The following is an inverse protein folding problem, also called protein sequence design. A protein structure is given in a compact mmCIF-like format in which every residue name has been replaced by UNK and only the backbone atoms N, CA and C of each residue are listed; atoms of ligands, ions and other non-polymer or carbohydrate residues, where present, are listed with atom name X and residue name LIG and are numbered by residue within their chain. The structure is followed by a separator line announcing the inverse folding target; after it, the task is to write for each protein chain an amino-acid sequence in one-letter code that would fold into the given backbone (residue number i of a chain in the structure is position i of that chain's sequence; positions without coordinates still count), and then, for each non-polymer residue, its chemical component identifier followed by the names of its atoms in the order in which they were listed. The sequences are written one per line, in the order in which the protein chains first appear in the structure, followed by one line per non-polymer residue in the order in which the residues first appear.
data_IF_653354684380
#
_entry.id   IF_653354684380
#
_cell.length_a   1.000
_cell.length_b   1.000
_cell.length_c   1.000
_cell.angle_alpha   90.00
_cell.angle_beta   90.00
_cell.angle_gamma   90.00
#
_symmetry.space_group_name_H-M   'P 1'
#
loop_
_entity.id
_entity.type
_entity.pdbx_description
1 polymer ?
#
# COMPACT_ATOMS: atom_id res chain seq x y z
N UNK A 1 -4.10 -26.57 -15.23
CA UNK A 1 -4.05 -26.42 -13.66
C UNK A 1 -2.92 -25.35 -13.54
N UNK A 2 -3.47 -24.19 -12.73
CA UNK A 2 -2.80 -22.99 -12.57
C UNK A 2 -1.82 -23.93 -11.68
N UNK A 3 -0.33 -23.56 -11.66
CA UNK A 3 0.55 -24.25 -10.49
C UNK A 3 0.71 -23.55 -9.28
N UNK A 4 0.62 -24.26 -8.10
CA UNK A 4 0.19 -23.89 -7.27
C UNK A 4 1.61 -23.51 -6.60
N UNK A 5 1.69 -22.18 -5.81
CA UNK A 5 2.74 -22.07 -4.86
C UNK A 5 2.54 -23.24 -3.30
N UNK A 6 3.90 -23.83 -3.63
CA UNK A 6 3.89 -24.41 -2.44
C UNK A 6 4.14 -23.84 -1.00
N UNK A 7 3.34 -24.05 0.13
CA UNK A 7 3.07 -23.72 1.12
C UNK A 7 4.21 -25.05 1.90
N UNK A 8 3.92 -25.69 2.08
CA UNK A 8 4.26 -27.11 3.24
C UNK A 8 3.73 -28.43 3.13
N UNK A 9 3.27 -29.44 4.34
CA UNK A 9 2.93 -30.24 3.88
C UNK A 9 1.54 -30.75 4.52
N UNK A 10 0.57 -31.53 4.35
CA UNK A 10 -0.80 -31.87 4.84
C UNK A 10 -0.34 -33.28 5.39
N UNK A 11 -1.13 -33.90 6.35
CA UNK A 11 -0.92 -34.81 6.83
C UNK A 11 -2.76 -35.64 5.72
N UNK A 12 -3.07 -36.75 5.35
CA UNK A 12 -3.83 -37.43 4.52
C UNK A 12 -4.06 -38.44 5.26
N UNK A 13 -5.42 -38.79 5.64
CA UNK A 13 -5.66 -39.68 6.34
C UNK A 13 -6.87 -40.68 5.59
N UNK A 14 -6.79 -42.07 5.75
CA UNK A 14 -7.83 -42.69 5.69
C UNK A 14 -8.45 -43.51 6.95
N UNK A 15 -9.28 -43.46 6.97
CA UNK A 15 -10.61 -43.83 8.40
C UNK A 15 -9.74 -42.34 9.61
N UNK A 16 -9.22 -43.82 10.80
CA UNK A 16 -7.79 -43.55 11.83
C UNK A 16 -6.47 -43.40 11.84
N UNK A 17 -6.07 -43.70 10.19
CA UNK A 17 -4.67 -43.85 10.04
C UNK A 17 -4.28 -42.38 9.06
N UNK A 18 -3.05 -42.10 9.60
CA UNK A 18 -2.20 -41.23 8.52
C UNK A 18 -1.74 -42.20 8.09
N UNK A 19 -2.12 -41.85 6.42
CA UNK A 19 -1.63 -42.47 5.09
C UNK A 19 -0.42 -42.22 4.33
N UNK A 20 -0.36 -40.76 4.44
CA UNK A 20 0.33 -40.05 3.29
C UNK A 20 0.71 -38.58 4.26
N UNK A 21 2.08 -37.74 3.42
CA UNK A 21 1.61 -36.76 3.82
C UNK A 21 2.17 -36.24 2.07
N UNK A 22 1.17 -35.22 1.76
CA UNK A 22 1.20 -34.44 0.50
C UNK A 22 1.77 -32.68 0.82
N UNK A 23 2.07 -32.29 -0.26
CA UNK A 23 1.91 -31.19 -0.59
C UNK A 23 0.91 -30.43 -0.72
N UNK A 24 0.70 -29.59 -0.25
CA UNK A 24 -0.26 -28.34 -0.33
C UNK A 24 0.45 -26.62 -0.89
N UNK A 25 -0.79 -26.02 -1.12
CA UNK A 25 0.00 -24.93 -2.11
C UNK A 25 -1.71 -23.66 -2.31
N UNK A 26 -1.01 -22.84 -2.68
CA UNK A 26 -2.05 -21.82 -2.89
C UNK A 26 -1.95 -21.22 -4.72
N UNK A 27 -3.28 -20.86 -4.84
CA UNK A 27 -3.02 -20.25 -6.36
C UNK A 27 -3.20 -18.21 -5.70
N UNK A 28 -2.75 -18.17 -6.58
CA UNK A 28 -1.72 -16.69 -6.71
C UNK A 28 -3.21 -15.46 -7.22
N UNK A 29 -3.57 -16.26 -8.07
CA UNK A 29 -5.21 -16.02 -8.59
C UNK A 29 -6.55 -16.11 -7.90
N UNK A 30 -6.10 -15.67 -6.10
CA UNK A 30 -7.19 -15.65 -5.40
C UNK A 30 -6.77 -14.33 -4.36
N UNK A 31 -7.33 -14.08 -3.53
CA UNK A 31 -7.13 -12.96 -2.48
C UNK A 31 -6.71 -14.23 -0.79
N UNK A 32 -5.75 -13.43 0.14
CA UNK A 32 -4.93 -14.80 0.92
C UNK A 32 -4.91 -13.90 2.05
N UNK A 33 -5.23 -14.40 3.23
CA UNK A 33 -5.73 -14.16 4.68
C UNK A 33 -4.67 -15.00 5.51
N UNK A 34 -3.47 -14.30 6.11
CA UNK A 34 -2.55 -15.24 6.89
C UNK A 34 -2.76 -14.39 8.45
N UNK A 35 -3.07 -14.99 8.92
CA UNK A 35 -3.19 -14.98 10.97
C UNK A 35 -2.19 -15.57 11.79
N UNK A 36 -1.96 -15.07 13.01
CA UNK A 36 -1.46 -15.84 13.94
C UNK A 36 -0.05 -15.08 14.32
N UNK A 37 0.34 -15.28 15.72
CA UNK A 37 0.77 -14.78 16.79
C UNK A 37 2.07 -14.06 16.43
N UNK A 38 2.61 -13.51 16.96
CA UNK A 38 4.48 -12.83 16.74
C UNK A 38 5.16 -14.80 16.74
N UNK A 39 6.33 -14.41 15.64
CA UNK A 39 7.10 -15.91 15.94
C UNK A 39 6.54 -16.51 15.41
N UNK A 40 5.08 -16.88 15.04
CA UNK A 40 4.44 -17.96 14.78
C UNK A 40 5.04 -19.29 13.34
N UNK A 41 5.46 -18.11 12.46
CA UNK A 41 5.92 -18.36 11.07
C UNK A 41 5.44 -17.70 10.30
N UNK A 42 4.29 -16.52 10.04
CA UNK A 42 3.60 -15.75 8.95
C UNK A 42 5.18 -15.19 8.30
N UNK A 43 5.91 -14.87 8.41
CA UNK A 43 7.13 -14.26 7.74
C UNK A 43 7.58 -14.65 6.81
N UNK A 44 7.65 -16.58 7.47
CA UNK A 44 8.13 -17.23 6.53
C UNK A 44 7.21 -18.05 5.08
N UNK A 45 6.19 -18.06 5.44
CA UNK A 45 5.11 -18.40 4.83
C UNK A 45 5.00 -17.11 3.18
N UNK A 46 5.28 -15.83 4.03
CA UNK A 46 5.24 -14.87 3.06
C UNK A 46 6.11 -14.78 2.49
N UNK A 47 7.74 -14.67 2.94
CA UNK A 47 8.54 -14.76 2.04
C UNK A 47 8.69 -16.05 0.95
N UNK A 48 8.08 -17.24 1.56
CA UNK A 48 8.51 -18.62 0.24
C UNK A 48 7.48 -18.50 -0.66
N UNK A 49 6.38 -17.75 -0.44
CA UNK A 49 5.41 -17.38 -1.73
C UNK A 49 6.00 -16.45 -2.17
N UNK A 50 6.78 -15.39 -2.31
CA UNK A 50 7.25 -14.03 -3.31
C UNK A 50 8.44 -14.60 -3.60
N UNK A 51 9.48 -15.82 -2.69
CA UNK A 51 10.61 -16.29 -3.46
C UNK A 51 10.30 -16.96 -4.83
N UNK A 52 9.29 -18.05 -4.69
CA UNK A 52 8.70 -18.94 -5.71
C UNK A 52 7.73 -17.66 -6.93
N UNK A 53 7.11 -17.10 -6.36
CA UNK A 53 6.66 -16.21 -7.38
C UNK A 53 7.14 -15.53 -8.18
N UNK A 54 8.51 -15.12 -7.99
CA UNK A 54 9.35 -14.01 -8.88
C UNK A 54 10.05 -15.34 -9.62
N UNK A 55 10.61 -16.37 -8.79
CA UNK A 55 11.18 -17.34 -9.65
C UNK A 55 9.91 -17.87 -10.83
N UNK A 56 9.15 -17.92 -10.97
CA UNK A 56 7.96 -18.30 -11.70
C UNK A 56 8.11 -16.53 -12.74
N UNK A 57 8.37 -15.86 -12.85
CA UNK A 57 8.24 -14.49 -13.30
C UNK A 57 6.76 -14.01 -13.09
N UNK A 58 6.14 -13.99 -11.71
CA UNK A 58 4.65 -14.00 -11.66
C UNK A 58 5.25 -11.83 -11.77
N UNK A 59 3.83 -11.57 -11.72
CA UNK A 59 3.70 -10.33 -11.26
C UNK A 59 3.37 -9.81 -9.76
N UNK A 60 4.26 -9.52 -9.05
CA UNK A 60 4.07 -9.71 -7.38
C UNK A 60 4.65 -8.29 -6.64
N UNK A 61 3.73 -8.16 -5.59
CA UNK A 61 4.20 -7.34 -4.56
C UNK A 61 4.52 -7.31 -3.47
N UNK A 62 5.38 -6.41 -2.59
CA UNK A 62 5.23 -6.62 -1.31
C UNK A 62 5.67 -5.20 -0.35
N UNK A 63 4.50 -5.16 0.74
CA UNK A 63 4.25 -4.55 1.44
C UNK A 63 4.68 -4.86 3.16
N UNK A 64 6.17 -3.49 3.33
CA UNK A 64 6.72 -4.28 4.76
C UNK A 64 7.08 -3.00 5.12
N UNK A 65 5.74 -2.65 6.82
CA UNK A 65 6.27 -1.70 7.72
C UNK A 65 7.46 -2.03 8.77
N UNK A 66 8.02 -3.45 8.59
CA UNK A 66 9.10 -3.43 9.69
C UNK A 66 10.76 -3.61 8.77
N UNK A 67 10.14 -3.90 7.64
CA UNK A 67 11.27 -3.72 6.38
C UNK A 67 12.17 -5.06 6.54
N UNK A 68 12.00 -5.87 7.19
CA UNK A 68 13.11 -7.19 7.23
C UNK A 68 12.63 -8.31 5.94
N UNK A 69 11.46 -8.67 6.37
CA UNK A 69 11.06 -9.01 4.90
C UNK A 69 11.38 -8.70 3.54
N UNK A 70 11.45 -7.72 3.20
CA UNK A 70 11.75 -6.60 2.10
C UNK A 70 13.43 -6.77 1.85
N UNK A 71 13.92 -6.34 2.65
CA UNK A 71 15.34 -6.52 2.84
C UNK A 71 16.03 -7.55 2.46
N UNK A 72 15.17 -9.04 3.24
CA UNK A 72 16.05 -10.52 3.03
C UNK A 72 15.60 -10.71 1.75
N UNK A 73 13.88 -10.29 0.81
CA UNK A 73 13.43 -10.78 -0.56
C UNK A 73 14.80 -10.61 -1.60
N UNK A 74 15.59 -9.23 -1.17
CA UNK A 74 16.08 -8.65 -2.25
C UNK A 74 17.23 -9.69 -2.71
N UNK A 75 17.68 -10.88 -1.62
CA UNK A 75 19.16 -11.87 -1.86
C UNK A 75 18.40 -12.88 -2.68
N UNK A 76 17.27 -13.05 -2.63
CA UNK A 76 16.87 -14.44 -3.89
C UNK A 76 16.51 -14.11 -5.21
N UNK A 77 16.56 -12.47 -5.88
CA UNK A 77 15.67 -12.24 -6.58
C UNK A 77 17.06 -12.88 -8.32
N UNK A 78 16.43 -13.68 -9.24
CA UNK A 78 17.52 -14.24 -9.50
C UNK A 78 17.95 -12.93 -10.94
N UNK A 79 19.19 -12.93 -11.44
CA UNK A 79 19.76 -11.97 -12.43
C UNK A 79 18.97 -11.87 -13.74
N UNK A 80 18.09 -12.51 -14.33
CA UNK A 80 16.58 -12.58 -14.89
C UNK A 80 15.80 -11.49 -15.04
N UNK A 81 15.53 -11.64 -13.67
CA UNK A 81 14.60 -10.37 -13.23
C UNK A 81 14.98 -9.33 -12.30
N UNK A 82 16.29 -8.76 -12.60
CA UNK A 82 17.01 -7.38 -11.96
C UNK A 82 15.80 -6.89 -12.67
N UNK A 83 16.07 -6.24 -14.04
CA UNK A 83 15.07 -5.39 -14.62
C UNK A 83 13.46 -4.93 -14.37
N UNK A 84 13.06 -6.27 -14.35
CA UNK A 84 11.84 -5.44 -13.40
C UNK A 84 11.36 -5.22 -11.85
N UNK A 85 13.01 -5.14 -11.32
CA UNK A 85 12.61 -4.56 -9.85
C UNK A 85 12.30 -3.30 -9.42
N UNK A 86 11.62 -2.84 -9.26
CA UNK A 86 11.05 -1.53 -8.23
C UNK A 86 11.42 -1.77 -6.83
N UNK A 87 12.46 -1.75 -5.87
CA UNK A 87 12.89 -1.68 -4.67
C UNK A 87 12.56 -0.49 -4.38
N UNK A 88 11.28 -0.24 -3.48
CA UNK A 88 11.31 1.28 -2.58
C UNK A 88 11.71 0.92 -1.18
N UNK A 89 13.06 1.62 -1.15
CA UNK A 89 13.08 1.63 0.50
C UNK A 89 12.93 3.10 1.02
N UNK A 90 12.18 3.63 1.79
CA UNK A 90 11.57 4.66 2.44
C UNK A 90 12.54 5.14 3.22
N UNK A 91 13.73 4.35 3.59
CA UNK A 91 14.90 4.74 4.50
C UNK A 91 15.94 5.11 3.55
N UNK A 92 15.98 4.94 2.30
CA UNK A 92 17.03 5.14 1.43
C UNK A 92 16.89 6.94 1.14
N UNK A 93 17.57 7.99 2.22
CA UNK A 93 17.40 8.86 2.26
C UNK A 93 18.47 9.61 1.17
N UNK A 94 19.59 8.99 0.87
CA UNK A 94 20.48 9.16 -0.52
C UNK A 94 19.75 9.20 -1.83
N UNK A 95 18.85 8.24 -2.00
CA UNK A 95 17.56 7.53 -3.33
C UNK A 95 16.73 7.86 -3.31
N UNK A 96 15.77 9.06 -2.79
CA UNK A 96 14.48 8.77 -2.62
C UNK A 96 13.87 8.33 -3.99
N UNK A 97 12.57 7.88 -4.05
CA UNK A 97 12.12 7.29 -4.98
C UNK A 97 11.26 8.10 -5.45
N UNK A 98 11.53 8.41 -6.77
CA UNK A 98 10.67 9.63 -7.61
C UNK A 98 9.07 9.18 -7.81
N UNK A 99 8.11 9.10 -6.90
CA UNK A 99 6.75 9.41 -6.34
C UNK A 99 5.96 10.13 -6.63
N UNK A 100 5.07 10.67 -7.40
CA UNK A 100 4.36 11.77 -7.31
C UNK A 100 2.81 11.06 -7.97
N UNK A 101 2.06 11.27 -7.05
CA UNK A 101 0.80 10.92 -6.75
C UNK A 101 -0.23 11.54 -7.66
N UNK A 102 0.25 12.87 -7.60
CA UNK A 102 -0.68 13.59 -9.13
C UNK A 102 -0.17 13.68 -10.13
N UNK A 103 0.63 13.04 -10.24
CA UNK A 103 1.08 13.31 -11.96
C UNK A 103 0.46 12.39 -12.90
N UNK A 104 0.39 12.95 -14.43
CA UNK A 104 0.01 11.58 -14.93
C UNK A 104 -1.33 11.28 -14.80
N UNK A 105 -2.49 11.88 -13.87
CA UNK A 105 -3.79 11.28 -13.34
C UNK A 105 -4.96 11.84 -14.66
N UNK A 106 -5.64 11.10 -15.18
CA UNK A 106 -6.45 10.98 -16.26
C UNK A 106 -8.11 11.87 -15.81
N UNK A 107 -8.40 13.34 -16.21
CA UNK A 107 -9.45 13.76 -15.14
C UNK A 107 -10.67 12.79 -14.66
N UNK A 108 -11.13 12.09 -15.64
CA UNK A 108 -12.15 11.03 -15.17
C UNK A 108 -11.24 9.84 -13.71
N UNK A 109 -10.66 10.02 -13.60
CA UNK A 109 -9.98 9.51 -12.65
C UNK A 109 -9.60 10.46 -11.03
N UNK A 110 -9.78 11.63 -11.43
CA UNK A 110 -9.37 12.61 -10.04
C UNK A 110 -9.57 12.38 -8.88
N UNK A 111 -10.93 12.30 -9.31
CA UNK A 111 -12.09 12.25 -7.69
C UNK A 111 -11.20 11.34 -7.07
N UNK A 112 -10.68 9.99 -7.72
CA UNK A 112 -10.73 8.36 -7.46
C UNK A 112 -9.38 8.96 -6.36
N UNK A 113 -8.48 9.77 -7.00
CA UNK A 113 -6.97 9.56 -6.54
C UNK A 113 -7.34 10.45 -5.09
N UNK A 114 -8.07 11.81 -4.80
CA UNK A 114 -8.95 13.15 -4.20
C UNK A 114 -8.96 12.22 -2.91
N UNK A 115 -9.90 11.36 -3.25
CA UNK A 115 -10.63 10.44 -2.14
C UNK A 115 -9.49 9.52 -1.57
N UNK A 116 -8.56 9.00 -2.45
CA UNK A 116 -7.36 8.15 -1.67
C UNK A 116 -6.58 8.83 -0.56
N UNK A 117 -6.18 9.85 -1.47
CA UNK A 117 -5.23 10.78 -0.58
C UNK A 117 -5.73 11.25 0.63
N UNK A 118 -6.84 11.81 0.40
CA UNK A 118 -8.22 12.41 1.73
C UNK A 118 -7.91 10.84 2.63
N UNK A 119 -8.61 9.99 2.28
CA UNK A 119 -8.78 8.52 3.18
C UNK A 119 -7.34 8.58 4.15
N UNK A 120 -6.27 8.32 3.17
CA UNK A 120 -4.91 8.22 4.24
C UNK A 120 -3.73 9.01 4.89
N UNK A 121 -5.05 10.77 4.63
CA UNK A 121 -4.18 11.35 5.59
C UNK A 121 -5.49 11.49 7.10
N UNK A 122 -6.75 11.53 6.64
CA UNK A 122 -7.82 11.09 7.48
C UNK A 122 -7.60 9.84 8.33
N UNK A 123 -6.72 8.25 8.21
CA UNK A 123 -6.09 7.24 8.64
C UNK A 123 -5.14 8.04 9.72
N UNK A 124 -3.74 8.82 9.06
CA UNK A 124 -2.92 8.62 10.18
C UNK A 124 -3.95 9.47 11.22
N UNK A 125 -4.41 10.84 10.79
CA UNK A 125 -4.97 11.74 12.19
C UNK A 125 -6.25 11.20 12.80
N UNK A 126 -6.91 10.03 12.31
CA UNK A 126 -7.80 10.12 13.23
C UNK A 126 -8.97 10.86 13.64
N UNK A 127 -8.88 10.75 15.04
CA UNK A 127 -9.96 11.47 16.00
C UNK A 127 -9.08 12.85 15.58
N UNK A 128 -8.19 13.22 15.79
CA UNK A 128 -7.75 14.84 15.22
C UNK A 128 -8.12 15.23 13.98
N UNK A 129 -9.28 14.39 12.77
CA UNK A 129 -9.26 14.96 11.89
C UNK A 129 -10.87 15.44 11.85
N UNK A 130 -10.66 16.82 11.57
CA UNK A 130 -12.18 17.58 11.34
C UNK A 130 -12.53 17.70 10.16
N UNK A 131 -14.19 17.89 9.59
CA UNK A 131 -14.99 18.06 8.45
C UNK A 131 -14.29 19.30 7.68
N UNK A 132 -13.78 20.31 8.40
CA UNK A 132 -13.20 21.38 7.44
C UNK A 132 -11.91 21.14 7.35
N UNK A 133 -10.86 20.45 7.83
CA UNK A 133 -10.25 20.47 7.63
C UNK A 133 -9.87 19.48 5.54
N UNK A 134 -10.57 17.98 6.15
CA UNK A 134 -11.15 17.27 4.92
C UNK A 134 -11.65 18.07 3.97
N UNK A 135 -12.50 19.74 4.15
CA UNK A 135 -13.30 19.55 2.91
C UNK A 135 -12.04 21.16 2.16
N UNK A 136 -11.18 21.22 2.80
CA UNK A 136 -10.32 22.01 2.67
C UNK A 136 -8.78 20.97 1.99
N UNK A 137 -8.53 19.88 2.24
CA UNK A 137 -7.82 19.16 1.48
C UNK A 137 -8.65 19.06 0.78
N UNK A 138 -9.60 18.02 0.23
CA UNK A 138 -10.27 17.28 -0.81
C UNK A 138 -10.04 18.86 -2.00
N UNK A 139 -10.49 20.29 -1.52
CA UNK A 139 -10.45 20.73 -2.43
C UNK A 139 -8.99 21.13 -3.10
N UNK A 140 -8.24 21.41 -2.24
CA UNK A 140 -6.83 21.39 -2.48
C UNK A 140 -5.48 20.69 -3.22
N UNK A 141 -6.32 18.96 -2.72
CA UNK A 141 -5.88 17.98 -3.82
C UNK A 141 -6.41 18.03 -5.69
N UNK A 142 -7.39 18.36 -5.24
CA UNK A 142 -8.34 18.77 -6.55
C UNK A 142 -7.97 19.50 -7.32
N UNK A 143 -7.42 20.70 -6.75
CA UNK A 143 -6.72 21.91 -7.47
C UNK A 143 -5.53 21.52 -8.21
N UNK A 144 -4.79 20.67 -7.16
CA UNK A 144 -3.31 20.26 -7.65
C UNK A 144 -3.09 19.43 -8.76
N UNK A 145 -4.32 18.66 -8.57
CA UNK A 145 -4.13 17.19 -9.68
C UNK A 145 -5.03 17.81 -11.16
N UNK A 146 -5.60 19.27 -11.00
CA UNK A 146 -5.78 20.13 -12.13
C UNK A 146 -5.00 20.50 -13.21
N UNK A 147 -3.61 20.91 -12.23
CA UNK A 147 -2.95 21.85 -12.71
C UNK A 147 -1.29 20.89 -12.66
N UNK A 148 -0.56 21.45 -13.93
CA UNK A 148 0.92 20.75 -14.17
C UNK A 148 1.74 20.91 -13.00
N UNK A 149 2.79 20.15 -13.15
CA UNK A 149 4.09 19.94 -12.31
C UNK A 149 3.72 20.56 -10.68
N UNK A 150 2.67 19.98 -9.89
CA UNK A 150 1.80 20.01 -8.82
C UNK A 150 3.03 18.74 -7.89
N UNK A 151 2.79 18.53 -6.37
CA UNK A 151 3.13 17.68 -6.06
C UNK A 151 2.30 17.53 -4.48
N UNK A 152 2.04 17.04 -3.21
CA UNK A 152 1.28 17.21 -1.95
C UNK A 152 2.42 18.01 -1.32
N UNK A 153 3.50 18.81 -1.57
CA UNK A 153 4.09 19.95 -1.00
C UNK A 153 3.37 20.87 -1.35
N UNK A 154 3.11 21.13 -2.52
CA UNK A 154 2.10 22.36 -2.92
C UNK A 154 0.91 22.56 -2.08
N UNK A 155 0.56 22.01 -1.70
CA UNK A 155 -0.88 22.00 -0.66
C UNK A 155 -0.70 23.13 0.69
N UNK A 156 0.07 23.31 0.89
CA UNK A 156 0.65 23.96 2.10
C UNK A 156 1.24 25.50 2.07
N UNK A 157 1.52 25.57 0.19
CA UNK A 157 2.23 27.07 -0.61
C UNK A 157 0.58 27.37 -1.76
N UNK A 158 -0.44 26.48 -1.61
CA UNK A 158 -1.83 26.35 -2.33
C UNK A 158 -2.49 27.49 -1.06
N UNK A 159 -2.24 27.13 0.06
CA UNK A 159 -2.84 27.50 1.16
C UNK A 159 -2.41 29.35 1.81
N UNK A 160 -1.11 29.22 1.75
CA UNK A 160 -0.34 30.06 2.16
C UNK A 160 -0.12 31.53 1.02
N UNK A 161 0.03 31.29 -0.40
CA UNK A 161 1.01 31.71 -1.37
C UNK A 161 -0.24 32.49 -2.41
N UNK A 162 -0.87 33.27 -2.11
CA UNK A 162 -2.26 33.92 -3.08
C UNK A 162 -1.53 33.65 -4.48
N UNK A 163 0.03 34.51 -5.13
CA UNK A 163 0.48 34.03 -6.47
C UNK A 163 0.72 32.45 -6.80
N UNK A 164 0.87 31.85 -5.94
CA UNK A 164 1.22 30.32 -6.29
C UNK A 164 -0.38 29.62 -6.62
N UNK A 165 -1.41 30.42 -5.60
CA UNK A 165 -2.75 29.61 -5.77
C UNK A 165 -3.18 30.42 -7.05
N UNK A 166 -3.15 31.26 -7.26
CA UNK A 166 -4.04 31.81 -8.44
C UNK A 166 -2.84 31.42 -9.50
N UNK A 167 -1.95 31.11 -9.62
CA UNK A 167 -1.24 29.95 -11.43
C UNK A 167 -1.99 28.81 -11.06
N UNK A 168 -1.74 28.15 -9.71
CA UNK A 168 -2.90 26.85 -10.23
C UNK A 168 -4.36 26.97 -10.26
N UNK A 169 -5.30 27.97 -9.70
CA UNK A 169 -6.51 27.82 -10.01
C UNK A 169 -6.81 28.44 -11.39
N UNK A 170 -5.84 28.96 -12.31
CA UNK A 170 -6.03 29.30 -13.78
C UNK A 170 -5.92 28.10 -14.44
N UNK A 171 -5.56 26.67 -14.00
CA UNK A 171 -5.36 25.95 -14.81
C UNK A 171 -6.47 24.86 -14.25
N UNK A 172 -7.61 25.16 -13.32
CA UNK A 172 -8.87 24.16 -13.03
C UNK A 172 -9.97 25.11 -13.41
N UNK A 173 -10.97 23.91 -14.23
CA UNK A 173 -11.67 23.65 -15.15
C UNK A 173 -12.49 23.43 -14.35
N UNK A 174 -12.50 22.38 -13.54
CA UNK A 174 -13.74 22.05 -12.37
C UNK A 174 -15.06 22.84 -12.01
N UNK A 175 -15.83 23.30 -11.96
CA UNK A 175 -16.52 24.48 -11.42
C UNK A 175 -16.94 24.27 -10.22
N UNK A 176 -17.06 23.03 -9.46
CA UNK A 176 -17.41 22.86 -8.09
C UNK A 176 -15.79 23.10 -7.54
N UNK A 177 -14.84 23.05 -7.76
CA UNK A 177 -13.46 23.20 -6.86
C UNK A 177 -13.04 24.59 -7.71
N UNK A 178 -13.40 25.57 -8.63
CA UNK A 178 -13.43 26.83 -8.60
C UNK A 178 -14.24 27.73 -7.61
N UNK A 179 -15.20 26.94 -7.40
CA UNK A 179 -16.30 27.88 -6.52
C UNK A 179 -15.92 28.12 -4.94
N UNK A 180 -15.10 26.40 -4.96
CA UNK A 180 -14.99 26.27 -3.33
C UNK A 180 -13.83 27.54 -3.03
N UNK A 181 -12.82 27.93 -4.34
CA UNK A 181 -11.84 28.64 -4.45
C UNK A 181 -12.10 30.26 -4.48
N UNK A 182 -12.99 30.47 -4.97
CA UNK A 182 -13.45 31.73 -5.26
C UNK A 182 -14.38 32.24 -4.57
N UNK A 183 -15.41 31.70 -4.43
CA UNK A 183 -16.52 32.12 -3.98
C UNK A 183 -16.60 31.60 -2.32
N UNK A 184 -15.65 30.76 -1.40
CA UNK A 184 -16.20 30.40 -0.46
C UNK A 184 -14.43 30.80 0.22
N UNK A 185 -13.05 29.92 0.11
CA UNK A 185 -12.15 30.21 0.86
C UNK A 185 -11.14 32.07 0.49
N UNK A 186 -11.54 32.41 -0.87
CA UNK A 186 -11.28 34.03 -1.23
C UNK A 186 -11.66 34.81 -0.34
N UNK A 187 -12.98 34.71 -0.21
CA UNK A 187 -14.28 35.07 1.02
C UNK A 187 -14.08 35.52 2.36
N UNK A 188 -13.38 34.12 2.70
CA UNK A 188 -13.12 34.25 4.31
C UNK A 188 -12.60 35.41 4.90
N UNK A 189 -12.46 35.89 5.78
CA UNK A 189 -11.82 37.05 6.72
C UNK A 189 -10.70 36.58 7.14
N UNK A 190 -9.71 37.44 6.93
CA UNK A 190 -8.44 36.75 6.76
C UNK A 190 -7.75 35.92 8.73
N UNK A 191 -8.77 36.72 9.11
CA UNK A 191 -8.63 35.64 11.00
C UNK A 191 -9.15 34.02 10.97
N UNK A 192 -10.29 34.07 10.54
CA UNK A 192 -11.10 33.18 10.05
C UNK A 192 -10.18 32.15 8.86
N UNK A 193 -9.93 32.81 8.00
CA UNK A 193 -9.03 31.77 7.09
C UNK A 193 -7.62 31.16 7.72
N UNK A 194 -6.92 31.74 8.98
CA UNK A 194 -5.73 31.87 8.99
C UNK A 194 -6.41 30.36 10.10
N UNK A 195 -7.59 30.40 10.58
CA UNK A 195 -7.66 29.53 11.86
C UNK A 195 -8.33 28.15 11.29
N UNK A 196 -9.14 28.67 10.40
CA UNK A 196 -9.34 27.09 9.40
C UNK A 196 -8.77 26.34 8.51
N UNK A 197 -7.40 27.16 8.43
CA UNK A 197 -6.17 26.19 7.10
C UNK A 197 -5.29 25.62 8.58
N UNK A 198 -5.29 26.45 9.85
CA UNK A 198 -4.21 25.91 10.88
C UNK A 198 -4.29 24.59 11.19
N UNK A 199 -4.79 23.85 11.54
CA UNK A 199 -4.86 22.30 11.74
C UNK A 199 -4.29 21.32 10.37
N UNK A 200 -4.84 22.06 9.43
CA UNK A 200 -4.22 21.52 7.83
C UNK A 200 -2.61 21.41 8.18
N UNK A 201 -2.42 22.73 8.21
CA UNK A 201 -0.97 23.23 8.21
C UNK A 201 -0.15 22.82 9.22
N UNK A 202 -0.37 22.53 10.46
CA UNK A 202 0.12 22.07 11.72
C UNK A 202 0.53 19.92 11.19
N UNK A 203 -0.54 19.74 10.92
CA UNK A 203 -0.59 18.32 9.77
C UNK A 203 1.12 17.93 8.68
N UNK A 204 0.40 19.06 8.04
CA UNK A 204 1.50 18.91 7.00
C UNK A 204 2.99 19.17 7.72
N UNK A 205 3.23 20.17 8.28
CA UNK A 205 4.11 20.59 8.79
C UNK A 205 4.70 19.47 9.28
N UNK A 206 4.02 18.96 10.00
CA UNK A 206 4.94 17.55 11.32
C UNK A 206 5.06 16.34 10.13
N UNK A 207 4.49 16.06 8.94
CA UNK A 207 4.60 15.16 8.23
C UNK A 207 5.90 15.22 6.91
N UNK A 208 5.94 16.27 6.74
CA UNK A 208 7.23 17.19 5.55
C UNK A 208 8.11 17.60 6.37
N UNK A 209 8.31 17.59 8.02
CA UNK A 209 9.49 17.52 8.94
C UNK A 209 9.93 16.28 8.19
N UNK A 210 9.74 15.23 7.94
CA UNK A 210 10.24 14.05 7.86
C UNK A 210 11.43 14.36 6.55
N UNK A 211 12.30 14.12 6.07
CA UNK A 211 12.93 14.13 4.99
C UNK A 211 12.65 12.72 3.98
N UNK A 212 12.65 12.08 4.94
CA UNK A 212 11.81 10.72 3.91
C UNK A 212 10.46 10.96 3.05
N UNK A 213 9.52 11.27 3.91
CA UNK A 213 8.23 11.61 3.91
C UNK A 213 8.20 12.96 2.28
N UNK A 214 9.25 14.07 2.74
CA UNK A 214 9.25 15.46 2.00
C UNK A 214 9.97 15.04 0.76
N UNK A 215 11.24 14.53 0.66
CA UNK A 215 12.12 13.80 -0.54
C UNK A 215 11.35 12.69 -1.32
N UNK A 216 10.37 12.32 -0.72
CA UNK A 216 9.02 11.29 -1.92
C UNK A 216 8.46 11.80 -2.50
N UNK A 217 7.69 12.48 -1.58
CA UNK A 217 6.07 13.35 -1.82
C UNK A 217 6.00 14.40 -2.38
N UNK A 218 7.43 15.22 -2.20
CA UNK A 218 7.97 16.41 -2.67
C UNK A 218 8.55 16.36 -3.81
N UNK A 219 8.53 15.41 -5.03
CA UNK A 219 8.90 15.24 -5.95
C UNK A 219 7.80 15.95 -7.52
N UNK A 220 7.56 16.66 -8.43
CA UNK A 220 7.02 16.56 -9.31
C UNK A 220 7.15 15.70 -10.48
N UNK A 221 8.39 15.09 -10.64
CA UNK A 221 8.48 14.08 -11.38
C UNK A 221 8.50 12.59 -11.03
N UNK A 222 7.51 11.99 -11.63
CA UNK A 222 6.87 10.99 -11.57
C UNK A 222 7.96 9.69 -12.18
N UNK A 223 8.41 8.78 -11.46
CA UNK A 223 9.05 7.40 -12.35
C UNK A 223 8.69 5.90 -12.02
N UNK A 224 7.49 6.20 -10.64
CA UNK A 224 6.99 5.27 -10.28
C UNK A 224 5.37 4.62 -10.40
N UNK A 225 5.13 4.23 -11.53
CA UNK A 225 3.77 4.07 -12.17
C UNK A 225 3.51 2.39 -12.07
N UNK A 226 3.03 2.45 -11.02
CA UNK A 226 2.05 0.64 -10.35
C UNK A 226 1.08 0.33 -12.26
N UNK A 227 0.43 1.16 -12.62
CA UNK A 227 0.28 0.02 -13.51
C UNK A 227 0.94 -0.28 -14.98
N UNK A 228 1.98 0.30 -15.48
CA UNK A 228 2.64 -0.32 -15.70
C UNK A 228 3.77 -1.35 -15.07
N UNK A 229 3.82 -1.38 -13.89
CA UNK A 229 4.15 -2.61 -13.51
C UNK A 229 3.71 -3.49 -13.82
N UNK A 230 2.43 -3.55 -12.94
CA UNK A 230 1.48 -4.56 -12.66
C UNK A 230 1.34 -4.94 -14.47
N UNK A 231 0.79 -4.49 -14.94
CA UNK A 231 0.96 -4.93 -16.69
C UNK A 231 2.11 -5.73 -17.09
N UNK A 232 3.27 -5.34 -16.88
CA UNK A 232 4.46 -5.75 -16.76
C UNK A 232 4.67 -6.97 -16.32
N UNK A 233 4.36 -7.89 -15.35
CA UNK A 233 4.47 -8.41 -14.49
C UNK A 233 5.61 -7.86 -13.67
N UNK A 234 5.72 -6.55 -13.10
CA UNK A 234 6.93 -6.24 -12.34
C UNK A 234 6.98 -6.86 -10.81
N UNK A 235 7.90 -6.64 -10.59
CA UNK A 235 8.49 -7.01 -9.32
C UNK A 235 8.07 -5.86 -8.41
N UNK A 236 7.68 -5.64 -7.14
CA UNK A 236 7.62 -4.14 -6.05
C UNK A 236 8.16 -4.77 -4.91
N UNK A 237 8.96 -4.13 -4.50
CA UNK A 237 9.31 -4.67 -2.84
C UNK A 237 9.45 -3.43 -2.24
N UNK A 238 8.49 -2.68 -0.93
CA UNK A 238 8.71 -1.76 -0.48
C UNK A 238 9.02 -1.73 1.15
N UNK A 239 10.17 -1.61 1.41
CA UNK A 239 10.65 -1.17 2.82
C UNK A 239 10.22 -0.04 3.02
N UNK A 240 9.05 -0.29 4.25
CA UNK A 240 8.79 0.78 4.98
C UNK A 240 9.11 0.52 6.60
N UNK A 241 10.03 0.83 6.88
CA UNK A 241 10.85 0.40 8.46
C UNK A 241 10.21 1.96 9.49
N UNK A 242 9.06 1.91 9.85
CA UNK A 242 8.91 1.97 10.91
C UNK A 242 9.79 2.42 12.03
N UNK A 243 10.78 1.73 12.65
CA UNK A 243 11.86 2.15 13.35
C UNK A 243 12.66 2.62 13.14
N UNK A 244 12.84 2.81 11.46
CA UNK A 244 14.01 4.45 11.37
C UNK A 244 13.20 5.37 10.93
N UNK A 245 11.67 5.26 10.08
CA UNK A 245 11.56 6.74 9.59
C UNK A 245 10.24 7.26 10.26
N UNK A 246 9.99 6.17 11.44
CA UNK A 246 8.41 6.50 12.19
C UNK A 246 7.02 5.81 11.84
N UNK A 247 6.42 5.63 12.62
CA UNK A 247 5.13 5.33 12.47
C UNK A 247 4.35 5.89 11.55
N UNK A 248 3.76 7.13 11.56
CA UNK A 248 3.30 8.22 10.79
C UNK A 248 3.70 7.77 9.42
N UNK A 249 5.08 7.82 8.99
CA UNK A 249 5.52 7.99 7.87
C UNK A 249 5.31 6.57 7.11
N UNK A 250 5.64 5.66 7.91
CA UNK A 250 5.70 4.20 7.27
C UNK A 250 3.93 4.17 7.02
N UNK A 251 2.89 4.44 7.99
CA UNK A 251 2.02 4.21 7.01
C UNK A 251 1.28 5.09 6.41
N UNK A 252 1.26 6.07 6.47
CA UNK A 252 0.89 6.81 5.27
C UNK A 252 1.39 6.37 3.84
N UNK A 253 2.98 6.37 3.65
CA UNK A 253 3.09 5.84 2.39
C UNK A 253 2.75 4.65 1.90
N UNK A 254 2.73 3.30 2.61
CA UNK A 254 2.24 2.32 2.65
C UNK A 254 0.11 2.19 2.19
N UNK A 255 -0.27 3.11 3.08
CA UNK A 255 -1.18 3.30 2.50
C UNK A 255 -2.22 4.15 1.25
N UNK A 256 -0.86 5.21 1.11
CA UNK A 256 -1.19 5.78 -0.36
C UNK A 256 -0.41 4.88 -1.40
N UNK A 257 0.42 3.88 -1.43
CA UNK A 257 1.11 2.85 -2.30
C UNK A 257 -0.07 1.85 -2.38
N UNK A 258 -0.89 1.39 -1.01
CA UNK A 258 -2.50 0.75 -1.75
C UNK A 258 -3.23 0.65 -2.85
N UNK A 259 -3.47 2.50 -2.06
CA UNK A 259 -4.69 3.25 -2.70
C UNK A 259 -3.81 3.75 -4.21
N UNK A 260 -2.94 3.49 -4.38
CA UNK A 260 -2.82 3.69 -5.90
C UNK A 260 -2.35 1.87 -6.62
N UNK A 261 -2.31 1.39 -6.19
CA UNK A 261 -2.27 -0.23 -6.88
C UNK A 261 -3.59 -0.54 -6.94
N UNK A 262 -4.42 0.20 -5.65
CA UNK A 262 -5.82 0.26 -5.89
C UNK A 262 -6.48 0.52 -7.02
N UNK A 263 -5.83 1.93 -7.49
CA UNK A 263 -6.54 3.09 -8.91
C UNK A 263 -6.03 1.93 -9.94
N UNK A 264 -4.36 1.59 -10.57
CA UNK A 264 -3.98 1.06 -10.83
C UNK A 264 -4.81 -0.10 -11.22
N UNK A 265 -5.36 -1.26 -10.51
CA UNK A 265 -6.10 -2.17 -10.96
C UNK A 265 -7.50 -2.02 -11.75
N UNK A 266 -8.58 -0.41 -10.97
CA UNK A 266 -9.57 -0.05 -11.55
C UNK A 266 -9.78 0.44 -13.20
N UNK A 267 -8.18 1.19 -13.11
CA UNK A 267 -8.21 1.55 -14.67
C UNK A 267 -7.85 0.72 -15.40
N UNK A 268 -7.85 -0.97 -15.08
CA UNK A 268 -7.67 -1.80 -16.09
C UNK A 268 -9.35 -2.25 -16.50
N UNK A 269 -10.36 -1.67 -15.76
CA UNK A 269 -11.45 -1.83 -16.22
C UNK A 269 -12.05 -1.27 -17.50
N UNK A 270 -11.15 -1.00 -18.26
CA UNK A 270 -11.12 -0.41 -20.00
C UNK A 270 -10.82 -1.55 -20.77
N UNK A 271 -9.79 -2.55 -20.33
CA UNK A 271 -9.65 -3.71 -21.08
C UNK A 271 -9.99 -4.89 -20.75
N UNK A 272 -9.84 -5.44 -21.75
CA UNK A 272 -10.93 -7.06 -21.88
C UNK A 272 -10.12 -7.88 -20.44
N UNK A 273 -11.00 -8.51 -20.44
CA UNK A 273 -10.29 -9.12 -19.36
C UNK A 273 -9.49 -10.52 -19.45
N UNK A 274 -9.24 -10.90 -20.71
CA UNK A 274 -7.83 -11.64 -21.06
C UNK A 274 -6.76 -10.96 -21.03
N UNK A 275 -6.59 -9.62 -20.86
CA UNK A 275 -5.64 -8.91 -21.22
C UNK A 275 -5.31 -8.55 -19.69
N UNK A 276 -6.03 -8.44 -18.78
CA UNK A 276 -5.72 -8.14 -17.62
C UNK A 276 -4.84 -8.93 -16.70
N UNK A 277 -3.47 -8.69 -17.06
CA UNK A 277 -1.98 -9.30 -15.99
C UNK A 277 -2.53 -10.02 -14.80
N UNK A 278 -2.25 -11.01 -14.31
CA UNK A 278 -2.52 -10.76 -13.02
C UNK A 278 -1.40 -10.63 -12.06
N UNK A 279 -1.62 -9.52 -10.87
CA UNK A 279 -1.06 -9.47 -9.91
C UNK A 279 -1.21 -9.19 -8.67
N UNK A 280 -0.15 -10.21 -7.87
CA UNK A 280 -0.47 -10.21 -6.41
C UNK A 280 0.27 -9.37 -5.44
N UNK A 281 -0.64 -8.45 -4.71
CA UNK A 281 -0.06 -7.95 -3.66
C UNK A 281 0.05 -8.49 -2.20
N UNK A 282 0.87 -9.22 -1.57
CA UNK A 282 1.47 -9.38 -0.17
C UNK A 282 1.52 -7.77 0.52
N UNK A 283 0.73 -8.10 1.65
CA UNK A 283 0.90 -6.62 2.80
C UNK A 283 1.00 -7.48 3.96
N UNK A 284 2.28 -7.27 4.61
CA UNK A 284 2.46 -7.88 6.15
C UNK A 284 2.27 -6.31 7.20
N UNK A 285 1.67 -7.03 7.93
CA UNK A 285 0.79 -6.07 9.01
C UNK A 285 -0.25 -4.94 8.20
N UNK A 286 -1.37 -5.93 7.52
CA UNK A 286 -2.01 -4.75 6.84
C UNK A 286 -2.84 -3.97 7.45
N UNK A 287 -3.20 -3.58 8.77
CA UNK A 287 -3.80 -3.06 9.33
C UNK A 287 -3.16 -1.35 9.76
N UNK A 288 -1.81 -1.70 9.36
CA UNK A 288 -1.12 -0.23 9.79
C UNK A 288 -1.35 0.53 8.41
N UNK A 289 -1.75 -0.08 7.55
CA UNK A 289 -1.91 0.69 6.11
C UNK A 289 -3.91 1.08 5.57
N UNK A 290 -4.46 0.50 6.53
CA UNK A 290 -6.15 0.50 6.18
C UNK A 290 -6.08 1.91 6.51
N UNK A 291 -7.56 2.25 5.75
CA UNK A 291 -8.56 3.89 5.86
C UNK A 291 -9.19 3.53 6.98
N UNK A 292 -9.94 4.80 7.69
CA UNK A 292 -10.83 4.87 8.51
C UNK A 292 -12.11 4.09 7.83
N UNK A 293 -12.34 4.13 7.00
CA UNK A 293 -13.21 3.76 6.08
C UNK A 293 -13.37 2.17 5.42
N UNK A 294 -13.96 1.80 6.85
CA UNK A 294 -13.53 -0.07 5.82
C UNK A 294 -14.91 -0.50 5.33
N UNK A 295 -15.38 0.31 4.70
CA UNK A 295 -16.43 0.23 3.61
C UNK A 295 -15.84 -0.05 2.12
N UNK A 296 -15.34 0.95 1.89
CA UNK A 296 -13.67 1.15 0.84
C UNK A 296 -13.33 0.57 0.32
N UNK A 297 -12.26 -0.43 1.91
CA UNK A 297 -11.86 -1.31 1.29
C UNK A 297 -12.07 -2.92 1.00
N UNK A 298 -13.16 -2.93 1.87
CA UNK A 298 -13.91 -4.08 1.62
C UNK A 298 -14.87 -4.02 0.25
N UNK A 299 -14.89 -3.53 -0.51
CA UNK A 299 -15.34 -2.82 -1.60
C UNK A 299 -14.31 -3.33 -2.94
N UNK A 300 -12.86 -2.56 -2.47
CA UNK A 300 -11.51 -2.93 -2.97
C UNK A 300 -11.36 -4.21 -2.74
N UNK A 301 -11.56 -5.00 -1.78
CA UNK A 301 -11.17 -6.40 -1.76
C UNK A 301 -12.29 -7.36 -2.78
N UNK A 302 -13.77 -6.58 -2.97
CA UNK A 302 -14.85 -7.93 -3.67
C UNK A 302 -14.17 -7.63 -5.18
N UNK A 303 -14.12 -6.40 -5.19
CA UNK A 303 -13.41 -5.86 -7.00
C UNK A 303 -12.44 -6.13 -7.77
N UNK A 304 -11.34 -5.69 -6.53
CA UNK A 304 -9.82 -5.72 -7.19
C UNK A 304 -9.43 -7.04 -8.03
N UNK A 305 -9.79 -8.08 -7.63
CA UNK A 305 -10.04 -9.41 -8.51
C UNK A 305 -10.30 -9.43 -9.62
N UNK A 306 -11.66 -8.87 -10.60
CA UNK A 306 -12.10 -8.34 -11.45
C UNK A 306 -10.98 -7.66 -12.05
N UNK A 307 -10.10 -6.90 -11.93
CA UNK A 307 -9.29 -6.59 -12.83
C UNK A 307 -7.44 -6.68 -12.46
N UNK A 308 -7.73 -8.27 -11.99
CA UNK A 308 -6.54 -8.90 -12.15
C UNK A 308 -5.36 -8.22 -10.71
N UNK A 309 -6.47 -7.71 -9.76
CA UNK A 309 -5.35 -7.50 -8.85
C UNK A 309 -5.75 -8.50 -7.29
N UNK A 310 -4.70 -9.16 -7.14
CA UNK A 310 -5.39 -10.51 -5.83
C UNK A 310 -4.02 -9.45 -4.74
N UNK A 311 -4.98 -9.91 -3.27
CA UNK A 311 -3.75 -9.28 -2.34
C UNK A 311 -3.92 -10.47 -1.09
N UNK A 312 -3.06 -10.70 -0.44
CA UNK A 312 -2.77 -11.70 0.59
C UNK A 312 -2.24 -10.51 1.78
N UNK A 313 -3.35 -10.87 2.85
CA UNK A 313 -3.27 -9.94 3.92
C UNK A 313 -2.98 -10.64 5.39
N UNK A 314 -1.86 -10.01 5.67
CA UNK A 314 -1.00 -10.93 6.53
C UNK A 314 -1.00 -9.87 8.19
N UNK A 315 -1.59 -10.42 9.42
CA UNK A 315 -1.64 -9.90 10.65
C UNK A 315 -1.47 -10.53 11.74
N UNK A 316 -0.95 -10.03 13.11
CA UNK A 316 -0.98 -10.86 14.01
C UNK A 316 -1.78 -11.00 14.71
N UNK A 317 -3.13 -10.19 14.70
CA UNK A 317 -4.11 -10.50 15.73
C UNK A 317 -5.42 -9.65 15.44
N UNK A 318 -6.86 -9.94 15.33
CA UNK A 318 -8.01 -9.46 15.13
C UNK A 318 -8.15 -8.09 15.17
N UNK A 319 -7.70 -8.17 16.80
CA UNK A 319 -8.33 -6.75 17.52
C UNK A 319 -7.31 -5.30 16.76
N UNK A 320 -6.54 -5.39 15.70
CA UNK A 320 -5.82 -4.39 15.00
C UNK A 320 -6.89 -3.85 14.14
N UNK A 321 -7.66 -4.69 13.80
CA UNK A 321 -9.08 -4.24 13.01
C UNK A 321 -10.26 -4.08 13.62
N UNK A 322 -10.52 -2.59 13.48
CA UNK A 322 -11.81 -2.00 14.47
C UNK A 322 -13.07 -2.09 14.13
N UNK A 323 -13.05 -2.66 12.87
CA UNK A 323 -14.41 -2.36 12.49
C UNK A 323 -14.53 -4.06 12.49
N UNK A 324 -15.81 -4.47 13.03
CA UNK A 324 -16.90 -5.97 12.61
C UNK A 324 -17.19 -6.46 11.07
N UNK A 325 -17.57 -5.05 10.47
CA UNK A 325 -17.87 -5.53 9.36
C UNK A 325 -16.32 -5.63 8.04
N UNK A 326 -15.19 -5.03 8.45
CA UNK A 326 -14.48 -4.73 7.45
C UNK A 326 -13.72 -6.00 8.08
N UNK A 327 -13.50 -7.35 8.88
CA UNK A 327 -13.74 -8.06 9.28
C UNK A 327 -14.18 -9.40 8.81
N UNK A 328 -15.20 -9.52 8.74
CA UNK A 328 -16.61 -10.03 8.06
C UNK A 328 -16.11 -9.81 6.41
N UNK A 329 -16.11 -9.24 6.04
CA UNK A 329 -15.89 -8.64 4.98
C UNK A 329 -14.37 -9.18 4.04
N UNK A 330 -13.47 -9.32 4.79
CA UNK A 330 -11.77 -9.79 4.62
C UNK A 330 -12.23 -10.95 4.47
N UNK A 331 -12.70 -11.48 5.63
CA UNK A 331 -13.12 -13.03 5.62
C UNK A 331 -14.03 -14.13 4.66
N UNK A 332 -15.27 -13.22 3.90
CA UNK A 332 -15.81 -12.99 2.94
C UNK A 332 -15.42 -13.42 1.51
N UNK A 333 -14.33 -12.54 1.18
CA UNK A 333 -13.43 -12.43 0.09
C UNK A 333 -12.59 -12.87 -0.16
N UNK A 334 -11.85 -13.39 0.89
CA UNK A 334 -10.70 -14.66 0.82
C UNK A 334 -10.44 -16.14 0.21
N UNK A 335 -10.08 -16.24 -0.91
CA UNK A 335 -10.47 -17.77 -0.71
C UNK A 335 -9.14 -18.83 -0.25
N UNK A 336 -8.22 -18.01 0.00
CA UNK A 336 -7.01 -19.05 1.28
C UNK A 336 -7.00 -18.38 2.35
N UNK A 337 -6.98 -19.12 3.28
CA UNK A 337 -7.04 -18.83 4.65
C UNK A 337 -5.70 -19.87 5.51
N UNK A 338 -4.90 -18.91 5.99
CA UNK A 338 -4.18 -19.29 6.94
C UNK A 338 -3.88 -18.65 8.05
N UNK A 339 -4.07 -19.96 9.22
CA UNK A 339 -4.03 -19.51 10.75
C UNK A 339 -2.61 -20.35 10.94
N UNK A 340 -1.89 -19.77 11.94
CA UNK A 340 -0.80 -20.20 13.04
C UNK A 340 -1.76 -20.27 14.13
N UNK A 341 -0.97 -20.25 15.29
CA UNK A 341 -1.46 -20.09 16.65
C UNK A 341 -1.77 -18.87 16.53
N UNK A 342 -2.95 -18.31 17.19
CA UNK A 342 -3.76 -17.04 17.75
C UNK A 342 -4.35 -17.22 19.27
N UNK A 343 -4.45 -15.86 19.64
CA UNK A 343 -5.14 -15.68 20.73
C UNK A 343 -6.09 -16.99 21.12
N UNK A 344 -7.06 -16.87 22.27
CA UNK A 344 -8.33 -17.67 22.48
C UNK A 344 -9.36 -16.40 21.91
N UNK A 345 -9.53 -15.28 22.08
CA UNK A 345 -10.03 -13.75 21.32
C UNK A 345 -10.29 -14.15 19.71
N UNK A 346 -9.06 -14.40 19.24
CA UNK A 346 -8.64 -14.46 17.21
C UNK A 346 -9.70 -15.81 17.13
N UNK A 347 -9.31 -16.73 17.84
CA UNK A 347 -10.03 -18.10 17.72
C UNK A 347 -11.45 -18.85 17.23
N UNK A 348 -11.67 -17.45 18.36
CA UNK A 348 -13.52 -17.54 18.28
C UNK A 348 -13.89 -16.89 17.10
N UNK A 349 -12.97 -16.15 16.21
CA UNK A 349 -13.88 -15.48 15.09
C UNK A 349 -13.19 -16.68 14.04
N UNK A 350 -12.76 -17.22 14.37
CA UNK A 350 -11.72 -18.09 13.40
C UNK A 350 -12.75 -19.28 12.89
N UNK A 351 -13.65 -19.51 14.56
CA UNK A 351 -14.04 -21.30 14.39
C UNK A 351 -14.75 -21.53 13.12
N UNK A 352 -15.65 -20.27 12.80
CA UNK A 352 -16.67 -20.35 12.16
C UNK A 352 -15.90 -20.95 10.50
N UNK A 353 -14.71 -19.92 10.58
CA UNK A 353 -14.20 -20.74 9.11
C UNK A 353 -13.88 -21.98 8.79
N UNK A 354 -13.24 -22.22 9.99
CA UNK A 354 -12.65 -23.76 9.66
C UNK A 354 -13.80 -24.93 10.78
N UNK A 355 -15.02 -24.46 11.09
CA UNK A 355 -16.19 -25.26 11.17
C UNK A 355 -16.31 -26.46 9.77
N UNK A 356 -17.02 -27.74 10.47
CA UNK A 356 -16.93 -27.88 11.74
C UNK A 356 -15.50 -29.15 12.35
N UNK A 357 -14.30 -29.16 11.57
CA UNK A 357 -13.30 -29.59 11.12
C UNK A 357 -12.32 -29.55 12.82
N UNK A 358 -12.23 -27.80 12.80
CA UNK A 358 -11.61 -27.22 13.57
C UNK A 358 -12.33 -26.36 14.72
N UNK A 359 -11.89 -26.59 16.02
CA UNK A 359 -12.51 -25.99 16.98
C UNK A 359 -11.42 -24.78 17.93
N UNK A 360 -11.99 -23.74 18.67
CA UNK A 360 -10.53 -22.73 19.23
C UNK A 360 -9.31 -23.55 19.84
N UNK A 361 -9.89 -25.07 20.69
CA UNK A 361 -8.41 -25.71 21.00
C UNK A 361 -7.52 -25.88 20.21
N UNK A 362 -8.14 -25.94 19.01
CA UNK A 362 -7.06 -26.94 17.73
C UNK A 362 -6.38 -25.38 17.18
N UNK A 363 -6.70 -24.62 17.10
CA UNK A 363 -6.00 -23.21 17.11
C UNK A 363 -5.28 -22.47 17.90
N UNK A 364 -5.60 -22.74 18.99
CA UNK A 364 -4.46 -22.19 20.15
C UNK A 364 -3.14 -22.64 20.50
N UNK A 365 -3.48 -24.00 20.42
CA UNK A 365 -2.70 -25.00 20.72
C UNK A 365 -1.46 -25.36 19.40
N UNK A 366 -1.80 -24.65 18.25
CA UNK A 366 -0.62 -24.99 17.52
C UNK A 366 0.39 -24.61 17.42
N UNK A 367 1.57 -25.28 16.94
CA UNK A 367 3.22 -24.94 17.17
C UNK A 367 4.22 -24.40 16.87
N UNK A 368 5.30 -23.93 16.39
CA UNK A 368 5.53 -23.16 15.55
C UNK A 368 5.82 -23.45 14.22
N UNK A 369 5.14 -22.70 13.10
CA UNK A 369 5.41 -23.38 11.67
C UNK A 369 3.92 -24.52 11.12
N UNK A 370 3.21 -24.88 12.43
CA UNK A 370 1.94 -25.33 12.24
C UNK A 370 0.45 -24.46 11.64
N UNK A 371 0.02 -24.94 10.79
CA UNK A 371 -0.93 -23.81 10.72
C UNK A 371 -2.22 -24.85 10.55
N UNK A 372 -3.60 -24.07 10.57
CA UNK A 372 -4.79 -25.10 10.06
C UNK A 372 -5.14 -23.77 9.04
N UNK A 373 -5.23 -24.34 7.48
CA UNK A 373 -5.70 -23.54 6.21
C UNK A 373 -7.05 -24.22 5.96
N UNK A 374 -7.49 -23.55 5.17
CA UNK A 374 -8.66 -23.79 4.14
C UNK A 374 -8.70 -22.54 2.49
N UNK A 375 -8.35 -23.85 1.64
CA UNK A 375 -7.70 -23.06 0.21
C UNK A 375 -8.75 -23.45 -0.28
N UNK A 376 -8.77 -22.65 -1.66
CA UNK A 376 -10.06 -22.67 -2.54
C UNK A 376 -9.06 -23.45 -3.44
N UNK A 377 -9.97 -24.59 -4.26
CA UNK A 377 -9.52 -25.12 -5.52
C UNK A 377 -10.38 -25.12 -6.31
N UNK A 378 -9.89 -25.36 -7.72
CA UNK A 378 -10.62 -25.33 -8.19
C UNK A 378 -11.64 -24.29 -8.55
N UNK A 379 -11.89 -23.02 -7.97
CA UNK A 379 -13.01 -22.26 -7.70
C UNK A 379 -13.95 -22.61 -6.58
N UNK A 380 -13.68 -23.87 -6.22
CA UNK A 380 -15.04 -23.81 -4.92
C UNK A 380 -13.56 -24.28 -3.48
N UNK A 381 -14.73 -23.74 -2.71
CA UNK A 381 -14.16 -23.47 -0.90
C UNK A 381 -13.19 -25.01 -0.61
N UNK A 382 -11.87 -25.10 -0.40
CA UNK A 382 -11.48 -26.66 0.30
C UNK A 382 -12.11 -26.75 1.50
N UNK A 383 -11.36 -28.08 1.97
CA UNK A 383 -11.89 -28.45 2.97
C UNK A 383 -11.10 -28.23 4.33
N UNK A 384 -11.31 -27.76 5.24
CA UNK A 384 -9.91 -26.96 5.85
C UNK A 384 -8.97 -28.44 6.81
N UNK A 385 -7.83 -28.04 6.87
CA UNK A 385 -6.38 -28.75 7.02
C UNK A 385 -6.12 -28.75 8.20
N UNK A 386 -5.16 -29.53 9.13
CA UNK A 386 -4.00 -29.19 9.51
C UNK A 386 -2.13 -29.18 8.85
N UNK A 387 -1.70 -28.31 8.68
CA UNK A 387 -0.36 -28.63 8.12
C UNK A 387 0.63 -28.52 8.13
N UNK A 388 1.78 -28.42 8.24
CA UNK A 388 3.40 -27.82 8.18
C UNK A 388 3.98 -27.20 6.96
N UNK A 389 4.13 -25.74 7.61
CA UNK A 389 4.81 -24.92 6.46
C UNK A 389 6.25 -25.37 6.01
N UNK A 390 6.46 -24.98 5.34
CA UNK A 390 7.84 -25.35 4.59
C UNK A 390 9.05 -24.62 5.29
N UNK A 391 9.84 -24.98 5.40
CA UNK A 391 11.27 -24.95 6.40
C UNK A 391 11.59 -23.42 5.13
N UNK A 392 12.04 -22.69 5.75
CA UNK A 392 12.77 -21.08 5.13
C UNK A 392 13.55 -22.02 3.53
N UNK A 393 13.55 -21.13 2.59
CA UNK A 393 14.09 -21.39 1.28
C UNK A 393 15.28 -20.43 1.45
N UNK A 394 16.91 -21.24 1.61
CA UNK A 394 18.05 -20.69 1.91
C UNK A 394 18.86 -20.33 0.31
N UNK A 395 18.43 -20.91 -0.52
CA UNK A 395 19.11 -20.50 -1.70
C UNK A 395 19.00 -18.91 -2.42
N UNK A 396 19.95 -18.13 -1.78
CA UNK A 396 20.45 -16.68 -2.03
C UNK A 396 21.28 -16.52 -3.23
N UNK A 397 20.61 -15.45 -4.25
CA UNK A 397 21.03 -15.24 -5.54
C UNK A 397 22.41 -14.27 -5.45
N UNK A 398 22.64 -13.68 -4.35
CA UNK A 398 23.75 -12.29 -3.80
C UNK A 398 23.47 -11.22 -4.69
N UNK A 399 22.67 -11.01 -5.44
CA UNK A 399 22.83 -9.76 -6.29
C UNK A 399 22.38 -8.15 -5.78
N UNK A 400 21.94 -8.32 -4.43
CA UNK A 400 21.13 -7.40 -3.80
C UNK A 400 22.42 -5.85 -3.96
N UNK A 401 23.09 -5.75 -4.15
CA UNK A 401 23.69 -4.21 -4.49
C UNK A 401 23.59 -4.29 -5.95
N UNK A 402 23.46 -5.24 -6.77
CA UNK A 402 22.82 -4.96 -8.22
C UNK A 402 21.64 -4.56 -8.46
N UNK A 403 20.68 -4.74 -7.69
CA UNK A 403 19.28 -4.87 -7.89
C UNK A 403 18.69 -3.23 -7.59
N UNK A 404 19.72 -3.06 -6.02
CA UNK A 404 19.27 -1.38 -5.93
C UNK A 404 19.89 -0.93 -6.48
N UNK A 405 21.14 -0.46 -6.75
CA UNK A 405 21.60 0.14 -8.02
C UNK A 405 20.69 0.43 -9.28
N UNK A 406 20.23 -0.77 -9.80
CA UNK A 406 19.33 -0.84 -10.82
C UNK A 406 18.01 0.02 -10.37
N UNK A 407 17.63 -0.10 -9.68
CA UNK A 407 15.71 0.06 -9.11
C UNK A 407 16.12 1.98 -8.98
N UNK A 408 17.19 2.20 -8.00
CA UNK A 408 17.92 3.65 -8.23
C UNK A 408 18.07 4.84 -9.25
N UNK A 409 18.68 4.11 -9.96
CA UNK A 409 18.93 4.25 -11.46
C UNK A 409 17.59 4.56 -12.50
N UNK A 410 16.27 3.59 -12.23
CA UNK A 410 15.42 3.76 -13.02
C UNK A 410 14.21 4.49 -12.08
N UNK A 411 14.16 4.31 -10.67
CA UNK A 411 12.89 5.05 -10.33
C UNK A 411 13.44 5.69 -8.77
N UNK A 412 14.48 6.33 -8.66
CA UNK A 412 15.05 7.35 -7.89
C UNK A 412 15.81 8.38 -8.45
N UNK A 413 16.14 9.69 -7.48
CA UNK A 413 16.74 10.68 -7.72
C UNK A 413 17.89 10.95 -6.65
N UNK A 414 18.59 11.36 -7.23
CA UNK A 414 19.72 11.60 -5.98
C UNK A 414 19.39 12.80 -5.16
N UNK A 415 19.52 13.14 -3.65
CA UNK A 415 19.07 13.50 -2.54
C UNK A 415 19.30 15.06 -2.70
N UNK A 416 20.30 15.41 -3.41
CA UNK A 416 20.98 16.99 -3.91
C UNK A 416 20.23 17.19 -4.60
N UNK A 417 19.62 16.90 -5.47
CA UNK A 417 18.82 17.04 -6.43
C UNK A 417 17.57 17.45 -6.12
N UNK A 418 17.37 16.92 -5.36
CA UNK A 418 15.58 16.91 -4.80
C UNK A 418 15.34 17.68 -3.87
N UNK A 419 16.68 17.58 -3.01
CA UNK A 419 16.38 18.92 -2.24
C UNK A 419 16.65 20.70 -2.79
N UNK A 420 17.40 20.94 -3.42
CA UNK A 420 17.54 21.35 -4.15
C UNK A 420 16.38 22.07 -5.12
N UNK A 421 15.62 21.23 -5.67
CA UNK A 421 14.22 21.50 -6.30
C UNK A 421 13.33 22.15 -5.77
N UNK A 422 13.19 21.07 -3.71
CA UNK A 422 12.11 21.74 -3.06
C UNK A 422 12.64 22.87 -2.59
N UNK A 423 13.98 22.86 -2.28
CA UNK A 423 14.43 24.79 -1.76
C UNK A 423 13.90 25.66 -2.49
N UNK A 424 14.00 25.75 -3.93
CA UNK A 424 13.80 26.19 -4.73
C UNK A 424 12.12 26.48 -5.03
N UNK A 425 11.79 25.62 -4.90
CA UNK A 425 9.88 25.50 -4.95
C UNK A 425 9.64 26.13 -3.20
N UNK A 426 10.26 26.09 -2.21
CA UNK A 426 9.54 26.54 -0.79
C UNK A 426 10.03 28.04 -0.85
N UNK A 427 11.30 28.14 -1.78
CA UNK A 427 11.83 29.79 -1.40
C UNK A 427 10.96 30.68 -1.67
N UNK A 428 11.09 32.06 -0.53
CA UNK A 428 9.97 33.40 -1.15
C UNK A 428 10.05 33.78 -2.15
N UNK A 429 8.75 34.02 -2.62
CA UNK A 429 8.97 35.05 -4.05
C UNK A 429 10.08 36.07 -3.60
N UNK A 430 10.84 36.64 -4.91
CA UNK A 430 11.92 37.55 -4.84
C UNK A 430 11.24 38.91 -4.44
N UNK A 431 11.05 39.67 -3.59
CA UNK A 431 10.63 40.81 -3.14
C UNK A 431 10.79 41.54 -4.27
N UNK A 432 9.67 42.12 -4.98
CA UNK A 432 9.31 43.19 -5.85
C UNK A 432 9.92 44.71 -5.33
N UNK A 433 11.18 44.55 -5.64
CA UNK A 433 11.85 46.11 -5.44
C UNK A 433 11.09 47.30 -6.21
N UNK A 434 10.19 47.89 -5.30
CA UNK A 434 9.07 48.69 -5.33
C UNK A 434 10.63 49.73 -6.48
N UNK A 435 10.61 50.23 -7.84
CA UNK A 435 11.74 50.98 -8.45
C UNK A 435 10.78 52.12 -8.09
N UNK A 436 11.52 52.81 -6.76
CA UNK A 436 11.37 54.30 -6.50
C UNK A 436 12.22 55.05 -7.55
N UNK A 437 10.47 55.74 -8.90
CA UNK A 437 10.91 56.48 -9.44
C UNK A 437 11.27 57.67 -8.99
N UNK A 438 12.59 58.57 -8.88
CA UNK A 438 12.84 59.88 -8.55
C UNK A 438 12.23 60.45 -10.04
#
# INVERSE_FOLDING_TARGET
MPELITLGTREVYSGNRVLTHSSFGIDLAQHGYVIGASGSGKTNVLRNVLIQAIDRGEGIGCLDPHGDLASDLIAYVASSHIPDVCYFDAADLAYPLSWNLLASVLPDQQPLVTEGVVGAFRNLFGASWGYRTEHILRNAVAALLAADNTSLLGIAKLLTHPPYRASILNQVTDPVVRSFWYDEFEQWDPRFRQEAIAPLQNKLGALFASPALRNILGQVKNRFDPRTLMDNRGIFIARLPKGLIGDGPANLLGALLLTQFQQAALQRASASVGHRTPFHLIIDEFPCFLTDEPEAFATTLAEARKYGLFLTLAHQFTAQIHSNELQQAILSNVGNTIAFRVSGRDARLLEDVFAPDFTRPHLVNLKRGEVIAKIQQDGAPGIPFRGQIAPPIQERQGRSTTIIAESRRRFAQPRALVEERITKFLAPAPALTKKVHH
#
